data_IF_500044842518
#
_entry.id   IF_500044842518
#
_cell.length_a   1.000
_cell.length_b   1.000
_cell.length_c   1.000
_cell.angle_alpha   90.00
_cell.angle_beta   90.00
_cell.angle_gamma   90.00
#
_symmetry.space_group_name_H-M   'P 1'
#
loop_
_entity.id
_entity.type
_entity.pdbx_description
1 polymer ?
#
# COMPACT_ATOMS: atom_id res chain seq x y z
N UNK A 1 -9.81 7.12 26.98
CA UNK A 1 -8.56 7.34 26.92
C UNK A 1 -8.38 8.74 26.21
N UNK A 2 -8.31 9.74 26.01
CA UNK A 2 -7.92 11.01 25.17
C UNK A 2 -6.94 10.84 24.83
N UNK A 3 -6.33 10.58 23.45
CA UNK A 3 -4.73 10.78 22.96
C UNK A 3 -4.37 11.77 22.42
N UNK A 4 -3.42 12.89 23.04
CA UNK A 4 -2.92 13.74 22.55
C UNK A 4 -2.03 13.61 21.83
N UNK A 5 -1.72 14.43 20.74
CA UNK A 5 -0.44 14.67 19.73
C UNK A 5 0.23 15.93 19.83
N UNK A 6 1.33 16.29 19.93
CA UNK A 6 2.01 17.62 19.85
C UNK A 6 3.11 17.20 19.14
N UNK A 7 3.04 18.32 17.90
CA UNK A 7 4.07 18.69 17.26
C UNK A 7 4.69 19.35 16.94
N UNK A 8 6.30 20.10 17.11
CA UNK A 8 6.84 20.93 17.10
C UNK A 8 7.54 21.23 15.73
N UNK A 9 7.00 22.61 15.10
CA UNK A 9 8.08 23.20 14.60
C UNK A 9 9.25 23.85 14.59
N UNK A 10 10.41 23.18 14.33
CA UNK A 10 11.96 23.34 15.09
C UNK A 10 12.17 23.70 13.32
N UNK A 11 13.45 25.74 13.48
CA UNK A 11 14.15 26.11 12.52
C UNK A 11 15.30 26.09 13.44
N UNK A 12 16.75 25.55 12.31
CA UNK A 12 18.15 25.59 13.21
C UNK A 12 18.02 25.39 14.69
N UNK A 13 17.21 24.52 15.14
CA UNK A 13 17.35 23.57 16.40
C UNK A 13 16.66 24.72 17.76
N UNK A 14 15.86 25.90 16.94
CA UNK A 14 14.84 26.41 17.99
C UNK A 14 13.68 26.30 17.15
N UNK A 15 12.65 26.23 18.85
CA UNK A 15 11.29 25.87 18.33
C UNK A 15 10.74 27.22 18.35
N UNK A 16 9.65 27.36 16.75
CA UNK A 16 9.09 27.91 16.52
C UNK A 16 7.51 28.16 16.82
N UNK A 17 7.15 26.93 16.60
CA UNK A 17 5.95 27.02 16.42
C UNK A 17 5.09 25.45 17.51
N UNK A 18 4.05 25.11 17.49
CA UNK A 18 3.65 24.15 18.16
C UNK A 18 2.05 23.51 18.10
N UNK A 19 1.24 22.58 17.42
CA UNK A 19 0.26 22.21 17.63
C UNK A 19 -0.07 20.76 18.30
N UNK A 20 -1.02 21.19 19.40
CA UNK A 20 -1.28 20.43 20.11
C UNK A 20 -2.49 19.97 19.35
N UNK A 21 -3.05 18.37 19.01
CA UNK A 21 -4.09 18.06 18.46
C UNK A 21 -4.50 16.95 19.25
N UNK A 22 -5.47 16.21 18.98
CA UNK A 22 -6.10 14.74 19.21
C UNK A 22 -5.84 14.18 17.28
N UNK A 23 -5.82 15.02 16.48
CA UNK A 23 -5.27 14.37 15.56
C UNK A 23 -4.55 14.10 15.10
N UNK A 24 -4.40 13.21 13.86
CA UNK A 24 -3.18 12.57 13.19
C UNK A 24 -3.15 13.68 11.86
N UNK A 25 -1.62 13.91 11.65
CA UNK A 25 -1.15 15.29 10.64
C UNK A 25 -1.50 13.94 9.24
N UNK A 26 -2.82 13.19 8.80
CA UNK A 26 -2.81 12.61 7.96
C UNK A 26 -3.69 13.94 6.86
N UNK A 27 -3.63 13.54 5.48
CA UNK A 27 -4.43 14.18 4.75
C UNK A 27 -6.34 13.75 5.10
N UNK A 28 -6.06 13.04 5.43
CA UNK A 28 -7.47 12.55 5.64
C UNK A 28 -7.92 12.69 7.40
N UNK A 29 -7.21 13.38 7.99
CA UNK A 29 -6.73 13.72 9.85
C UNK A 29 -7.86 15.23 9.57
N UNK A 30 -6.99 15.49 8.78
CA UNK A 30 -6.77 17.04 8.80
C UNK A 30 -7.95 17.27 7.28
N UNK A 31 -8.42 16.80 5.94
CA UNK A 31 -9.79 17.72 5.63
C UNK A 31 -11.41 16.66 5.89
N UNK A 32 -11.03 15.43 6.26
CA UNK A 32 -11.99 14.67 6.76
C UNK A 32 -12.78 15.02 7.70
N UNK A 33 -12.17 14.64 8.77
CA UNK A 33 -12.29 14.81 10.29
C UNK A 33 -12.37 16.25 10.39
N UNK A 34 -13.52 16.28 11.37
CA UNK A 34 -13.40 17.91 12.37
C UNK A 34 -12.74 17.75 13.52
N UNK A 35 -11.63 17.86 13.27
CA UNK A 35 -10.94 17.49 14.64
C UNK A 35 -10.28 19.12 14.69
N UNK A 36 -10.00 19.02 16.13
CA UNK A 36 -9.98 20.34 16.51
C UNK A 36 -8.61 20.47 17.26
N UNK A 37 -7.53 21.63 17.70
CA UNK A 37 -6.05 21.22 18.00
C UNK A 37 -5.80 23.01 18.57
N UNK A 38 -4.69 23.46 19.18
CA UNK A 38 -4.58 24.58 19.64
C UNK A 38 -2.89 25.04 18.79
N UNK A 39 -3.00 25.82 18.57
CA UNK A 39 -1.03 26.36 17.87
C UNK A 39 -0.90 27.16 18.79
N UNK A 40 0.26 27.11 19.06
CA UNK A 40 1.44 27.78 20.35
C UNK A 40 2.43 28.46 19.33
N UNK A 41 2.73 29.70 19.73
CA UNK A 41 3.74 30.20 18.98
C UNK A 41 4.94 30.83 19.89
N UNK A 42 4.25 30.95 21.40
CA UNK A 42 5.20 31.19 22.58
C UNK A 42 6.18 30.63 22.87
N UNK A 43 7.38 31.14 22.67
CA UNK A 43 8.39 30.30 22.40
C UNK A 43 9.13 30.28 23.78
N UNK A 44 8.42 30.46 24.84
CA UNK A 44 8.71 30.10 26.54
C UNK A 44 7.78 29.43 26.39
N UNK A 45 6.09 29.13 26.39
CA UNK A 45 5.59 28.14 26.30
C UNK A 45 6.03 26.56 25.44
N UNK A 46 6.54 26.85 24.61
CA UNK A 46 7.44 25.50 23.49
C UNK A 46 8.22 25.26 24.29
N UNK A 47 9.07 26.32 25.14
CA UNK A 47 11.15 25.42 25.67
C UNK A 47 9.99 24.43 27.34
N UNK A 48 8.99 24.73 27.77
CA UNK A 48 8.06 24.37 28.90
C UNK A 48 7.92 23.36 28.58
N UNK A 49 7.40 22.92 27.25
CA UNK A 49 6.41 21.62 26.87
C UNK A 49 7.84 20.83 26.54
N UNK A 50 8.57 21.34 25.90
CA UNK A 50 9.83 20.35 25.47
C UNK A 50 10.55 19.70 26.50
N UNK A 51 10.48 20.40 27.61
CA UNK A 51 11.28 19.67 28.90
C UNK A 51 10.80 19.50 29.45
N UNK A 52 9.32 19.60 30.02
CA UNK A 52 8.32 18.83 30.55
C UNK A 52 8.44 17.22 29.72
N UNK A 53 8.26 17.29 28.41
CA UNK A 53 8.17 15.90 27.94
C UNK A 53 9.75 15.20 27.97
N UNK A 54 10.37 15.97 27.88
CA UNK A 54 11.81 15.05 28.24
C UNK A 54 12.10 14.40 29.67
N UNK A 55 11.84 15.31 30.74
CA UNK A 55 11.80 15.12 31.93
C UNK A 55 10.93 13.79 32.63
N UNK A 56 9.50 14.00 31.93
CA UNK A 56 8.39 13.11 32.13
C UNK A 56 8.47 11.75 31.47
N UNK A 57 9.42 11.67 30.52
CA UNK A 57 9.83 10.59 29.46
C UNK A 57 10.47 9.65 29.85
N UNK A 58 10.55 8.12 30.39
CA UNK A 58 11.61 7.33 30.56
C UNK A 58 12.45 7.15 29.04
N UNK A 59 12.99 7.67 28.73
CA UNK A 59 14.36 7.28 27.92
C UNK A 59 14.08 5.62 28.26
N UNK A 60 14.13 4.82 26.96
CA UNK A 60 14.68 3.35 26.99
C UNK A 60 15.74 3.63 26.71
N UNK A 61 16.64 3.21 27.92
CA UNK A 61 18.01 2.48 27.74
C UNK A 61 18.66 1.58 26.51
N UNK A 62 19.68 1.32 25.98
CA UNK A 62 19.72 0.72 24.86
C UNK A 62 19.48 -0.86 25.08
N UNK A 63 19.54 -0.98 26.62
CA UNK A 63 19.98 -2.53 27.26
C UNK A 63 18.01 -3.01 27.26
N UNK A 64 17.60 -2.23 27.67
CA UNK A 64 16.08 -2.81 27.93
C UNK A 64 15.76 -2.13 26.39
N UNK A 65 15.59 -1.68 25.34
CA UNK A 65 15.37 -1.70 23.73
C UNK A 65 15.70 -3.29 23.30
N UNK A 66 16.71 -3.44 23.62
CA UNK A 66 17.31 -5.27 22.87
C UNK A 66 16.39 -6.17 23.92
N UNK A 67 15.99 -5.90 24.96
CA UNK A 67 15.12 -6.66 26.39
C UNK A 67 13.52 -7.17 25.56
N UNK A 68 13.08 -5.08 25.21
CA UNK A 68 12.16 -5.23 24.45
C UNK A 68 12.69 -6.41 23.12
N UNK A 69 13.47 -6.23 22.07
CA UNK A 69 13.35 -6.95 21.29
C UNK A 69 13.04 -8.14 21.31
N UNK A 70 14.16 -9.02 22.36
CA UNK A 70 14.33 -10.52 22.41
C UNK A 70 12.99 -10.89 22.89
N UNK A 71 12.04 -10.27 23.49
CA UNK A 71 11.00 -10.56 24.37
C UNK A 71 9.67 -10.31 22.98
N UNK A 72 10.02 -9.64 22.03
CA UNK A 72 8.91 -9.76 20.62
C UNK A 72 9.73 -10.75 20.04
N UNK A 73 10.91 -11.22 19.83
CA UNK A 73 11.36 -12.19 19.12
C UNK A 73 11.32 -13.70 19.47
N UNK A 74 11.07 -13.58 20.90
CA UNK A 74 10.54 -14.90 21.87
C UNK A 74 9.20 -15.22 21.37
N UNK A 75 8.03 -13.56 21.85
CA UNK A 75 6.85 -13.87 22.00
C UNK A 75 6.48 -14.42 20.24
N UNK A 76 7.01 -13.86 18.88
CA UNK A 76 7.25 -14.29 18.04
C UNK A 76 7.61 -15.36 16.92
N UNK A 77 8.53 -15.98 18.13
CA UNK A 77 8.70 -17.52 17.87
C UNK A 77 8.03 -18.32 18.47
N UNK A 78 7.42 -18.14 19.58
CA UNK A 78 6.45 -19.34 20.51
C UNK A 78 4.78 -19.36 20.00
N UNK A 79 4.64 -18.02 19.39
CA UNK A 79 3.15 -17.51 18.94
C UNK A 79 3.30 -17.01 17.47
N UNK A 80 2.07 -18.52 16.93
CA UNK A 80 2.17 -18.34 15.16
C UNK A 80 1.10 -16.58 15.11
N UNK A 81 1.90 -16.01 14.25
CA UNK A 81 2.07 -14.20 13.68
C UNK A 81 0.59 -13.78 14.35
N UNK A 82 0.95 -12.88 15.17
CA UNK A 82 0.19 -11.37 15.87
C UNK A 82 1.01 -10.26 14.56
N UNK A 83 0.62 -10.10 13.89
CA UNK A 83 0.56 -8.81 12.75
C UNK A 83 0.15 -7.64 13.65
N UNK A 84 1.02 -6.79 14.28
CA UNK A 84 0.87 -5.19 14.81
C UNK A 84 1.91 -4.35 14.27
N UNK A 85 1.50 -3.19 12.88
CA UNK A 85 1.99 -2.20 12.55
C UNK A 85 2.91 -1.56 13.41
N UNK A 86 4.41 -1.37 13.36
CA UNK A 86 5.15 -0.39 13.65
C UNK A 86 5.17 0.76 12.82
N UNK A 87 4.80 1.87 13.49
CA UNK A 87 4.69 3.59 12.92
C UNK A 87 6.12 3.42 12.83
N UNK A 88 6.56 4.48 11.56
CA UNK A 88 7.99 4.95 11.69
C UNK A 88 7.85 6.73 10.91
N UNK A 89 8.20 7.75 11.37
CA UNK A 89 8.41 9.08 11.44
C UNK A 89 9.51 9.59 10.24
N UNK A 90 9.45 10.06 8.92
CA UNK A 90 10.34 11.05 8.55
C UNK A 90 11.57 10.97 7.92
N UNK A 91 11.78 11.64 7.13
CA UNK A 91 13.25 12.14 6.59
C UNK A 91 13.97 11.83 5.39
N UNK A 92 13.80 11.89 4.32
CA UNK A 92 14.53 11.14 3.70
C UNK A 92 14.39 11.81 2.00
N UNK A 93 14.02 13.03 1.99
CA UNK A 93 13.65 14.34 1.12
C UNK A 93 15.15 14.70 0.69
N UNK A 94 16.42 13.80 0.95
CA UNK A 94 17.90 14.63 0.36
C UNK A 94 18.83 12.97 -0.26
N UNK A 95 18.83 13.31 -1.46
CA UNK A 95 20.13 12.23 -1.96
C UNK A 95 19.20 11.60 -3.06
N UNK A 96 18.85 12.38 -4.29
CA UNK A 96 18.71 11.80 -5.72
C UNK A 96 20.11 12.24 -6.11
N UNK A 97 20.95 10.56 -6.23
CA UNK A 97 21.49 10.32 -7.44
C UNK A 97 22.82 9.23 -7.51
N UNK A 98 22.45 7.85 -8.07
CA UNK A 98 23.49 7.30 -8.94
C UNK A 98 23.23 5.99 -9.32
N UNK A 99 23.12 5.89 -10.90
CA UNK A 99 22.81 4.60 -11.38
C UNK A 99 23.62 3.63 -10.98
N UNK A 100 23.00 2.34 -10.97
CA UNK A 100 23.09 0.94 -11.64
C UNK A 100 22.36 0.05 -10.82
N UNK A 101 21.62 -1.22 -11.83
CA UNK A 101 21.13 -2.28 -11.61
C UNK A 101 22.24 -2.90 -11.36
N UNK A 102 22.27 -4.91 -10.95
CA UNK A 102 21.02 -5.24 -9.70
C UNK A 102 21.37 -6.29 -8.74
N UNK A 103 21.46 -6.26 -7.88
CA UNK A 103 20.85 -7.76 -7.73
C UNK A 103 20.07 -8.03 -6.36
N UNK A 104 19.02 -8.54 -6.08
CA UNK A 104 18.21 -9.02 -4.81
C UNK A 104 17.00 -8.03 -4.24
N UNK A 105 16.25 -8.39 -4.22
CA UNK A 105 15.16 -7.96 -3.40
C UNK A 105 15.84 -7.05 -1.95
N UNK A 106 16.26 -6.11 -1.58
CA UNK A 106 16.41 -5.36 -0.06
C UNK A 106 15.66 -4.39 0.11
N UNK A 107 14.85 -4.73 0.71
CA UNK A 107 13.13 -4.04 1.30
C UNK A 107 13.35 -2.27 2.01
N UNK A 108 14.12 -2.02 1.34
CA UNK A 108 14.16 -0.59 2.09
C UNK A 108 14.51 0.90 1.16
N UNK A 109 13.49 0.51 -0.27
CA UNK A 109 13.20 1.83 -0.87
C UNK A 109 11.83 1.90 -1.26
N UNK A 110 10.74 0.84 -1.23
CA UNK A 110 9.60 0.63 -1.56
C UNK A 110 8.20 1.36 -0.74
N UNK A 111 9.05 2.50 0.01
CA UNK A 111 7.66 2.92 0.91
C UNK A 111 6.67 4.07 0.42
N UNK A 112 6.54 3.38 -0.62
CA UNK A 112 4.92 3.79 -1.16
C UNK A 112 3.89 3.17 -2.34
N UNK A 113 4.15 1.48 -2.07
CA UNK A 113 3.89 0.70 -3.45
C UNK A 113 2.10 1.06 -2.98
N UNK A 114 1.38 1.07 -4.38
CA UNK A 114 -0.16 1.30 -4.34
C UNK A 114 -0.34 -0.37 -4.89
N UNK A 115 -1.42 -0.49 -4.54
CA UNK A 115 -1.48 -1.93 -5.29
C UNK A 115 -3.52 -1.47 -5.90
N UNK A 116 -3.08 -2.10 -7.03
CA UNK A 116 -5.19 -1.95 -7.82
C UNK A 116 -5.15 -3.20 -8.01
N UNK A 117 -6.59 -3.53 -7.95
CA UNK A 117 -6.88 -4.67 -8.99
C UNK A 117 -7.65 -4.43 -10.39
N UNK A 118 -7.09 -5.41 -11.05
CA UNK A 118 -7.83 -4.97 -12.75
C UNK A 118 -8.45 -5.96 -13.49
N UNK A 119 -9.85 -5.87 -13.93
CA UNK A 119 -10.60 -7.10 -14.89
C UNK A 119 -9.60 -7.23 -15.87
N UNK A 120 -9.20 -8.24 -16.79
CA UNK A 120 -8.61 -8.77 -18.00
C UNK A 120 -9.88 -9.07 -18.58
N UNK A 121 -10.15 -8.78 -19.94
CA UNK A 121 -10.78 -9.04 -20.85
C UNK A 121 -12.50 -8.28 -20.56
N UNK A 122 -13.08 -8.83 -21.29
CA UNK A 122 -14.90 -7.89 -20.89
C UNK A 122 -16.12 -9.38 -21.54
N UNK A 123 -17.30 -8.70 -21.26
CA UNK A 123 -18.49 -9.70 -21.06
C UNK A 123 -18.42 -10.66 -22.40
N UNK A 124 -18.54 -9.74 -23.48
CA UNK A 124 -18.35 -10.22 -25.03
C UNK A 124 -17.08 -11.36 -25.14
N UNK A 125 -16.04 -10.81 -24.51
CA UNK A 125 -14.92 -11.87 -24.95
C UNK A 125 -14.25 -11.83 -23.35
N UNK A 126 -14.37 -12.63 -23.07
CA UNK A 126 -13.80 -13.13 -20.95
C UNK A 126 -12.47 -13.45 -21.47
N UNK A 127 -11.83 -13.55 -20.61
CA UNK A 127 -10.27 -13.75 -21.11
C UNK A 127 -10.00 -15.28 -21.03
N UNK A 128 -9.44 -15.78 -22.45
CA UNK A 128 -9.41 -17.29 -22.45
C UNK A 128 -8.60 -17.51 -21.56
N UNK A 129 -9.26 -18.90 -21.01
CA UNK A 129 -8.73 -19.55 -20.40
C UNK A 129 -7.21 -20.46 -20.86
N UNK A 130 -7.06 -20.24 -22.13
CA UNK A 130 -5.91 -20.87 -22.49
C UNK A 130 -4.83 -20.21 -22.51
N UNK A 131 -5.30 -18.27 -22.43
CA UNK A 131 -4.10 -17.09 -22.46
C UNK A 131 -3.22 -17.27 -21.93
N UNK A 132 -1.55 -17.69 -21.57
CA UNK A 132 -0.78 -17.30 -20.86
C UNK A 132 -0.30 -16.21 -21.00
N UNK A 133 0.10 -15.42 -19.86
CA UNK A 133 0.45 -13.80 -19.97
C UNK A 133 2.21 -13.97 -20.11
N UNK A 134 2.68 -12.90 -20.60
CA UNK A 134 4.14 -12.66 -20.99
C UNK A 134 4.68 -12.86 -19.19
N UNK A 135 5.90 -13.96 -19.36
CA UNK A 135 6.99 -14.15 -18.55
C UNK A 135 7.37 -12.67 -17.75
N UNK A 136 7.89 -11.85 -18.44
CA UNK A 136 8.26 -10.58 -18.45
C UNK A 136 7.38 -9.65 -18.50
N UNK A 137 7.46 -8.50 -19.35
CA UNK A 137 6.33 -7.49 -19.57
C UNK A 137 5.44 -7.92 -20.34
N UNK A 138 4.42 -7.64 -19.42
CA UNK A 138 2.78 -7.78 -19.90
C UNK A 138 2.36 -6.32 -20.08
N UNK A 139 1.30 -5.80 -21.62
CA UNK A 139 0.60 -4.66 -21.63
C UNK A 139 -0.33 -4.83 -21.01
N UNK A 140 -1.17 -3.83 -19.97
CA UNK A 140 -1.77 -3.69 -19.41
C UNK A 140 -3.03 -2.44 -20.27
N UNK A 141 -4.18 -2.85 -20.68
CA UNK A 141 -5.13 -2.19 -20.78
C UNK A 141 -5.84 -1.36 -20.03
N UNK A 142 -6.57 -0.38 -20.63
CA UNK A 142 -7.42 0.24 -19.71
C UNK A 142 -8.20 1.33 -20.63
N UNK A 143 -9.99 1.52 -19.80
CA UNK A 143 -10.65 1.92 -20.95
C UNK A 143 -10.27 3.51 -20.95
N UNK A 144 -9.99 4.17 -19.52
CA UNK A 144 -9.60 5.66 -19.19
C UNK A 144 -8.24 5.57 -18.69
N UNK A 145 -7.35 6.78 -18.99
CA UNK A 145 -6.07 7.19 -18.45
C UNK A 145 -6.40 6.57 -17.23
N UNK A 146 -4.73 5.56 -16.87
CA UNK A 146 -4.83 5.67 -15.17
C UNK A 146 -3.99 6.37 -14.58
N UNK A 147 -4.59 7.62 -14.53
CA UNK A 147 -3.26 8.46 -13.96
C UNK A 147 -3.48 8.30 -12.43
N UNK A 148 -3.99 7.57 -11.85
CA UNK A 148 -3.74 7.08 -10.16
C UNK A 148 -2.51 5.76 -10.41
N UNK A 149 -2.13 5.22 -11.56
CA UNK A 149 -0.95 4.18 -11.28
C UNK A 149 0.33 4.78 -11.90
N UNK A 150 1.16 5.11 -10.91
CA UNK A 150 2.24 5.61 -11.17
C UNK A 150 3.35 4.38 -11.50
N UNK A 151 4.75 4.91 -11.98
CA UNK A 151 5.63 3.46 -12.07
C UNK A 151 5.93 2.76 -10.38
N UNK A 152 6.18 1.61 -10.45
CA UNK A 152 6.83 0.53 -9.26
C UNK A 152 4.70 0.78 -8.23
N UNK A 153 3.87 0.70 -8.79
CA UNK A 153 2.67 -0.15 -7.92
C UNK A 153 2.61 -1.51 -8.55
N UNK A 154 1.55 -1.77 -7.99
CA UNK A 154 1.15 -3.04 -8.17
C UNK A 154 -0.43 -3.45 -8.83
N UNK A 155 -0.29 -4.19 -9.80
CA UNK A 155 -1.48 -4.25 -10.05
C UNK A 155 -1.72 -5.54 -10.03
N UNK A 156 -2.35 -6.28 -9.12
CA UNK A 156 -3.25 -7.36 -9.12
C UNK A 156 -4.19 -7.72 -10.54
N UNK A 157 -4.46 -8.78 -11.24
CA UNK A 157 -5.13 -9.41 -12.71
C UNK A 157 -6.19 -9.86 -12.33
N UNK A 158 -7.28 -10.12 -12.36
CA UNK A 158 -7.78 -11.42 -12.61
C UNK A 158 -8.81 -11.40 -13.94
N UNK A 159 -9.20 -12.85 -14.47
CA UNK A 159 -9.78 -12.89 -15.99
C UNK A 159 -10.83 -13.04 -15.47
N UNK A 160 -12.23 -11.72 -16.71
CA UNK A 160 -13.22 -11.63 -16.53
C UNK A 160 -13.93 -13.36 -17.18
N UNK A 161 -15.15 -13.42 -16.60
CA UNK A 161 -15.92 -14.76 -17.07
C UNK A 161 -15.51 -15.40 -16.01
N UNK A 162 -13.90 -16.26 -15.61
CA UNK A 162 -14.04 -17.21 -14.54
C UNK A 162 -13.51 -16.59 -13.42
N UNK A 163 -13.39 -14.99 -13.06
CA UNK A 163 -13.18 -14.45 -11.85
C UNK A 163 -11.79 -14.93 -11.53
N UNK A 164 -11.02 -15.64 -11.98
CA UNK A 164 -9.71 -16.13 -11.16
C UNK A 164 -8.52 -15.23 -11.55
N UNK A 165 -8.08 -15.55 -10.34
CA UNK A 165 -6.74 -14.67 -10.58
C UNK A 165 -5.67 -15.02 -11.56
N UNK A 166 -5.40 -13.68 -12.20
CA UNK A 166 -4.20 -14.19 -13.54
C UNK A 166 -2.61 -14.14 -13.33
N UNK A 167 -2.23 -12.95 -11.96
CA UNK A 167 -1.27 -12.43 -11.54
C UNK A 167 -0.96 -11.43 -10.78
N UNK A 168 0.22 -11.19 -10.56
CA UNK A 168 0.20 -9.37 -10.33
C UNK A 168 1.46 -8.62 -10.99
N UNK A 169 1.48 -7.52 -11.11
CA UNK A 169 2.89 -7.29 -12.55
C UNK A 169 3.05 -5.54 -11.20
N UNK A 170 4.06 -5.23 -11.88
CA UNK A 170 4.83 -4.29 -11.10
C UNK A 170 4.51 -3.28 -12.32
N UNK A 171 4.00 -2.03 -12.32
CA UNK A 171 4.10 -0.77 -13.48
C UNK A 171 5.76 -0.26 -13.67
N UNK A 172 6.16 -0.39 -14.99
CA UNK A 172 7.46 0.14 -15.15
C UNK A 172 7.67 1.06 -16.38
N UNK A 173 6.46 1.37 -16.98
CA UNK A 173 6.02 2.60 -18.10
C UNK A 173 5.26 3.17 -17.14
N UNK A 174 4.95 4.95 -17.98
CA UNK A 174 3.42 5.69 -17.58
C UNK A 174 3.06 4.89 -18.35
N UNK A 175 1.52 5.21 -18.23
CA UNK A 175 -0.02 4.81 -19.14
C UNK A 175 0.20 5.66 -20.71
N UNK A 176 0.75 5.00 -21.49
CA UNK A 176 0.92 5.93 -22.97
C UNK A 176 -0.82 5.21 -23.60
N UNK A 177 -1.09 6.34 -24.66
CA UNK A 177 -2.32 5.91 -25.42
C UNK A 177 -1.92 5.67 -26.99
N UNK A 178 -2.19 4.45 -26.99
CA UNK A 178 -1.96 3.99 -28.60
C UNK A 178 -2.80 4.31 -29.81
N UNK A 179 -3.96 4.28 -29.17
CA UNK A 179 -5.04 4.43 -30.81
C UNK A 179 -6.41 5.09 -29.98
N UNK A 180 -7.35 6.28 -30.01
CA UNK A 180 -8.09 6.79 -29.38
C UNK A 180 -9.15 5.65 -29.94
N UNK A 181 -9.30 5.23 -31.16
CA UNK A 181 -10.32 4.18 -31.54
C UNK A 181 -11.03 2.77 -30.80
N UNK A 182 -9.89 2.30 -30.21
CA UNK A 182 -10.08 1.26 -29.21
C UNK A 182 -10.53 1.49 -28.20
N UNK A 183 -11.27 0.53 -28.11
CA UNK A 183 -11.85 0.56 -26.40
C UNK A 183 -11.26 0.23 -25.19
N UNK A 184 -10.11 0.02 -25.28
CA UNK A 184 -8.82 0.30 -24.53
C UNK A 184 -7.91 0.55 -24.58
N UNK A 185 -7.96 2.52 -25.47
CA UNK A 185 -6.68 2.91 -25.73
C UNK A 185 -5.71 3.02 -24.99
N UNK A 186 -5.21 3.50 -23.61
CA UNK A 186 -4.13 3.29 -22.61
C UNK A 186 -3.29 1.90 -22.31
N UNK A 187 -2.07 2.02 -22.28
CA UNK A 187 -1.67 1.08 -22.03
C UNK A 187 -0.39 1.07 -20.92
N UNK A 188 -0.28 0.61 -19.78
CA UNK A 188 0.76 0.03 -18.80
C UNK A 188 1.80 -0.61 -19.06
N UNK A 189 2.84 -0.85 -19.74
CA UNK A 189 3.85 -2.03 -19.50
C UNK A 189 3.91 -2.70 -18.38
N UNK A 190 4.22 -3.75 -17.61
CA UNK A 190 3.76 -3.59 -16.50
C UNK A 190 4.90 -5.42 -16.36
N UNK A 191 5.67 -5.41 -15.54
CA UNK A 191 6.59 -6.76 -15.25
C UNK A 191 5.99 -7.46 -14.42
N UNK A 192 5.74 -8.83 -15.17
CA UNK A 192 5.09 -9.80 -14.18
C UNK A 192 6.20 -10.44 -13.23
N UNK A 193 5.49 -10.02 -11.99
CA UNK A 193 6.24 -10.82 -10.82
C UNK A 193 5.90 -12.12 -9.91
N UNK A 194 4.97 -12.61 -11.12
CA UNK A 194 4.64 -13.98 -10.62
C UNK A 194 4.84 -14.86 -11.86
N UNK A 195 5.11 -15.01 -12.74
CA UNK A 195 5.77 -15.78 -14.14
C UNK A 195 5.01 -17.33 -13.46
N UNK A 196 5.78 -18.00 -13.27
CA UNK A 196 5.09 -19.22 -12.91
C UNK A 196 3.48 -19.69 -12.59
N UNK A 197 3.41 -19.08 -11.72
CA UNK A 197 1.89 -18.75 -11.67
C UNK A 197 0.82 -18.33 -12.75
N UNK A 198 1.42 -17.18 -13.55
CA UNK A 198 0.82 -16.86 -14.62
C UNK A 198 0.90 -17.42 -16.08
N UNK A 199 1.46 -18.30 -16.07
CA UNK A 199 1.87 -19.35 -16.68
C UNK A 199 0.65 -20.12 -16.58
N UNK A 200 0.46 -20.76 -15.06
CA UNK A 200 -0.65 -22.05 -14.98
C UNK A 200 -2.25 -21.17 -14.01
N UNK A 201 -2.27 -20.28 -14.12
CA UNK A 201 -3.44 -19.54 -13.41
C UNK A 201 -4.53 -20.46 -13.88
N UNK A 202 -5.02 -21.16 -14.80
CA UNK A 202 -6.08 -21.35 -14.85
C UNK A 202 -6.34 -22.77 -13.86
N UNK A 203 -5.42 -23.25 -13.57
CA UNK A 203 -5.03 -24.70 -12.89
C UNK A 203 -5.58 -24.34 -10.94
N UNK A 204 -5.47 -23.08 -11.25
CA UNK A 204 -5.63 -22.69 -9.67
C UNK A 204 -7.20 -22.41 -9.33
N UNK A 205 -7.72 -22.67 -8.08
CA UNK A 205 -9.68 -22.19 -8.13
C UNK A 205 -9.71 -21.41 -6.60
N UNK A 206 -8.87 -19.79 -7.17
CA UNK A 206 -9.02 -18.83 -6.83
C UNK A 206 -9.76 -17.66 -6.85
N UNK A 207 -10.55 -17.81 -7.40
CA UNK A 207 -11.66 -16.56 -7.86
C UNK A 207 -12.03 -15.66 -6.11
N UNK A 208 -12.10 -13.80 -6.91
CA UNK A 208 -12.50 -12.70 -6.62
C UNK A 208 -12.85 -13.21 -5.61
N UNK A 209 -14.41 -14.40 -5.34
CA UNK A 209 -15.07 -14.63 -4.50
C UNK A 209 -14.69 -15.77 -3.07
N UNK A 210 -14.14 -16.41 -3.41
CA UNK A 210 -12.89 -16.95 -2.52
C UNK A 210 -12.21 -16.23 -1.86
N UNK A 211 -11.72 -15.39 -2.58
CA UNK A 211 -10.34 -14.78 -2.41
C UNK A 211 -10.64 -13.68 -0.47
N UNK A 212 -11.76 -13.11 -1.23
CA UNK A 212 -12.94 -12.20 -0.36
C UNK A 212 -13.06 -13.09 0.86
N UNK A 213 -13.75 -14.11 0.54
CA UNK A 213 -14.27 -14.98 1.71
C UNK A 213 -13.20 -15.88 2.61
N UNK A 214 -11.78 -15.56 1.99
CA UNK A 214 -10.56 -16.24 2.89
C UNK A 214 -10.49 -14.76 4.05
N UNK A 215 -10.61 -13.75 3.72
CA UNK A 215 -9.93 -12.63 4.26
C UNK A 215 -11.00 -12.08 5.37
N UNK A 216 -10.55 -11.68 6.25
CA UNK A 216 -11.36 -11.37 7.67
C UNK A 216 -12.19 -10.38 7.86
N UNK A 217 -13.45 -10.56 7.93
CA UNK A 217 -15.14 -10.38 7.75
C UNK A 217 -14.97 -8.72 8.53
N UNK A 218 -15.02 -7.47 8.09
CA UNK A 218 -15.42 -6.47 8.57
C UNK A 218 -14.21 -5.16 8.28
N UNK A 219 -13.28 -6.13 7.39
CA UNK A 219 -11.81 -5.58 7.30
C UNK A 219 -11.98 -4.72 6.05
N UNK A 220 -11.38 -3.77 5.93
CA UNK A 220 -11.39 -3.07 4.17
C UNK A 220 -10.56 -3.80 3.53
N UNK A 221 -11.45 -3.93 2.15
CA UNK A 221 -10.94 -4.51 0.53
C UNK A 221 -9.92 -3.63 -0.05
N UNK A 222 -11.15 -2.48 -0.13
CA UNK A 222 -10.69 -0.91 -0.98
C UNK A 222 -9.64 -0.10 0.05
N UNK A 223 -9.03 1.05 -0.95
CA UNK A 223 -8.47 1.82 0.04
C UNK A 223 -9.07 3.22 0.57
N UNK A 224 -10.36 3.10 0.07
CA UNK A 224 -11.86 4.07 0.84
C UNK A 224 -12.36 3.15 1.63
N UNK A 225 -12.38 2.12 2.43
CA UNK A 225 -12.89 1.89 3.42
C UNK A 225 -13.94 0.73 3.09
N UNK A 226 -14.01 0.38 1.88
CA UNK A 226 -15.28 -0.62 1.05
C UNK A 226 -14.66 -2.07 1.98
N UNK A 227 -16.00 -2.86 2.16
CA UNK A 227 -15.31 -4.47 2.42
C UNK A 227 -15.46 -5.16 0.93
N UNK A 228 -15.91 -4.60 0.12
CA UNK A 228 -15.72 -5.89 -0.97
C UNK A 228 -15.65 -5.04 -2.88
N UNK A 229 -15.26 -5.68 -3.82
CA UNK A 229 -15.09 -4.86 -4.78
C UNK A 229 -16.09 -5.18 -5.54
N UNK A 230 -17.05 -4.48 -5.21
CA UNK A 230 -18.54 -3.88 -5.88
C UNK A 230 -18.09 -3.40 -7.15
N UNK A 231 -17.40 -2.25 -7.11
CA UNK A 231 -16.91 -0.91 -8.05
C UNK A 231 -16.56 -1.69 -9.19
N UNK A 232 -16.38 -2.97 -9.39
CA UNK A 232 -15.73 -3.65 -10.43
C UNK A 232 -17.43 -3.94 -11.38
N UNK A 233 -18.30 -4.30 -11.05
CA UNK A 233 -19.34 -4.65 -11.38
C UNK A 233 -19.91 -3.30 -11.96
N UNK A 234 -19.60 -1.74 -11.74
CA UNK A 234 -20.01 -0.89 -12.49
C UNK A 234 -19.42 -0.47 -13.51
N UNK A 235 -18.38 -1.44 -14.45
CA UNK A 235 -17.61 -1.09 -15.27
C UNK A 235 -16.21 -0.32 -14.77
N UNK A 236 -16.07 -0.03 -13.68
CA UNK A 236 -14.68 0.20 -13.24
C UNK A 236 -13.16 -0.85 -13.68
N UNK A 237 -12.40 0.04 -14.18
CA UNK A 237 -11.77 -0.85 -15.42
C UNK A 237 -10.44 -1.21 -14.34
N UNK A 238 -10.32 -0.29 -13.23
CA UNK A 238 -9.28 -0.61 -11.96
C UNK A 238 -9.71 -0.38 -10.36
N UNK A 239 -9.93 -0.58 -9.09
CA UNK A 239 -10.17 -0.47 -7.90
C UNK A 239 -8.52 -0.46 -7.21
N UNK A 240 -8.28 0.66 -6.24
CA UNK A 240 -7.01 0.60 -5.20
C UNK A 240 -7.80 -0.29 -4.34
N UNK A 241 -6.76 -0.82 -4.03
CA UNK A 241 -6.73 -1.78 -3.03
C UNK A 241 -6.41 -1.19 -1.35
N UNK A 242 -6.62 -1.61 -0.27
CA UNK A 242 -6.26 -2.16 0.91
C UNK A 242 -5.17 -2.82 1.23
N UNK A 243 -3.98 -2.45 1.52
CA UNK A 243 -2.81 -2.68 1.51
C UNK A 243 -2.68 -4.18 2.28
N UNK A 244 -3.34 -4.58 3.42
CA UNK A 244 -3.45 -6.01 4.01
C UNK A 244 -4.34 -6.59 2.85
N UNK A 245 -5.44 -6.07 2.50
CA UNK A 245 -5.92 -7.14 1.30
C UNK A 245 -5.68 -7.63 0.58
N UNK A 246 -4.53 -6.47 -0.82
CA UNK A 246 -3.85 -6.44 -1.55
C UNK A 246 -2.25 -7.64 -1.03
N UNK A 247 -2.31 -7.55 -0.06
CA UNK A 247 -0.79 -8.53 0.52
C UNK A 247 -1.74 -10.20 0.63
N UNK A 248 -2.77 -9.84 0.93
CA UNK A 248 -3.53 -11.11 1.47
C UNK A 248 -3.78 -12.28 -0.02
N UNK A 249 -3.99 -11.44 -1.51
CA UNK A 249 -4.03 -12.13 -2.49
C UNK A 249 -2.71 -12.20 -3.10
N UNK A 250 -1.80 -11.44 -3.13
CA UNK A 250 -0.63 -11.82 -3.00
C UNK A 250 -0.25 -13.22 -2.75
N UNK A 251 -0.23 -13.30 -1.84
CA UNK A 251 -0.02 -14.55 -0.28
C UNK A 251 -0.93 -16.07 -1.07
N UNK A 252 -2.02 -15.56 -1.57
CA UNK A 252 -2.41 -16.40 -2.10
C UNK A 252 -2.03 -16.95 -3.62
N UNK A 253 -1.39 -16.13 -4.33
CA UNK A 253 -0.75 -16.52 -5.61
C UNK A 253 0.63 -17.18 -4.78
N UNK A 254 1.44 -16.81 -3.88
CA UNK A 254 2.67 -16.78 -3.74
C UNK A 254 2.42 -18.38 -3.00
N UNK A 255 1.54 -18.58 -2.39
CA UNK A 255 1.40 -19.83 -1.74
C UNK A 255 0.88 -20.97 -2.71
N UNK A 256 0.57 -21.22 -3.99
CA UNK A 256 0.00 -22.08 -4.77
C UNK A 256 -0.64 -22.98 -4.87
#
# INVERSE_FOLDING_TARGET
MLHGKIYIAESKGNPSKAIITSANFTDSGLKNKHEWGVMLEDTVQLSKIIEDVNNNSIQLMYEEIEQIIKKIDNYISENERVDTPKIDLGISGIYMKRKRFPPSLTTDLKQNVRYFIKPVGWSDRPFDINRRLSTDIEELHFAKRPAAIGIGDIIICYGVGTTKLIGYFEAVEEAINLNNESRWPWVIKAKNLCPDYSEHWNTYDNTISSVQKSYPQGYAVTFNGHPNLGGLQYGGDKIRLDVNFAKHMIGIIENK
#
